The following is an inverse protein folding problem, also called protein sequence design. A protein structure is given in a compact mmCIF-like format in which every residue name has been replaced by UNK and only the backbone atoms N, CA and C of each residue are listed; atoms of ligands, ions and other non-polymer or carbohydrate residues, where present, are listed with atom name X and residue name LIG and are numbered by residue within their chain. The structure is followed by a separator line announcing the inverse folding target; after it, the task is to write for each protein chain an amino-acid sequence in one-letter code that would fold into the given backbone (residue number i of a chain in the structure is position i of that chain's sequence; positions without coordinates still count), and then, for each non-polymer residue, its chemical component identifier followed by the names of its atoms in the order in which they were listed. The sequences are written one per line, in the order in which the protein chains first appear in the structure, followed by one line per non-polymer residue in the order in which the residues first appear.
data_IF_539712949633
#
_entry.id   IF_539712949633
#
_cell.length_a   1.000
_cell.length_b   1.000
_cell.length_c   1.000
_cell.angle_alpha   90.00
_cell.angle_beta   90.00
_cell.angle_gamma   90.00
#
_symmetry.space_group_name_H-M   'P 1'
#
loop_
_entity.id
_entity.type
_entity.pdbx_description
1 polymer ?
#
# COMPACT_ATOMS: atom_id res chain seq x y z
N UNK A 1 8.56 -43.55 36.84
CA UNK A 1 8.69 -44.35 35.53
C UNK A 1 9.20 -43.44 34.53
N UNK A 2 10.45 -43.12 34.68
CA UNK A 2 11.90 -43.17 34.58
C UNK A 2 11.65 -43.62 33.25
N UNK A 3 12.47 -42.81 31.94
CA UNK A 3 13.89 -42.90 31.32
C UNK A 3 13.96 -41.80 30.68
N UNK A 4 15.13 -41.93 30.42
CA UNK A 4 16.07 -40.43 29.83
C UNK A 4 16.74 -41.53 28.65
N UNK A 5 16.99 -40.89 27.38
CA UNK A 5 18.73 -41.57 26.84
C UNK A 5 19.00 -41.09 25.70
N UNK A 6 19.37 -40.18 25.32
CA UNK A 6 20.83 -39.96 24.67
C UNK A 6 20.56 -39.62 22.99
N UNK A 7 20.89 -38.38 22.21
CA UNK A 7 22.53 -37.92 22.57
C UNK A 7 23.72 -38.69 21.08
N UNK A 8 24.09 -38.58 19.84
CA UNK A 8 25.15 -38.27 19.30
C UNK A 8 25.02 -37.95 17.56
N UNK A 9 25.59 -36.86 16.98
CA UNK A 9 26.93 -36.30 16.91
C UNK A 9 27.19 -37.10 15.71
N UNK A 10 27.78 -36.25 14.47
CA UNK A 10 29.21 -36.42 13.84
C UNK A 10 28.63 -35.54 12.22
N UNK A 11 29.75 -34.45 12.38
CA UNK A 11 30.79 -34.16 12.03
C UNK A 11 30.94 -34.12 10.35
N UNK A 12 31.12 -32.90 9.83
CA UNK A 12 32.31 -32.09 8.58
C UNK A 12 32.74 -33.28 7.77
N UNK A 13 32.33 -32.00 6.44
CA UNK A 13 33.43 -32.25 5.55
C UNK A 13 33.45 -31.08 4.80
N UNK A 14 34.91 -30.00 4.77
CA UNK A 14 35.23 -29.01 4.11
C UNK A 14 35.24 -29.27 2.49
N UNK A 15 35.37 -28.34 1.46
CA UNK A 15 35.52 -28.26 0.75
C UNK A 15 36.12 -26.69 0.26
N UNK A 16 37.23 -26.10 0.27
CA UNK A 16 37.71 -25.00 -0.27
C UNK A 16 38.45 -25.14 -1.74
N UNK A 17 37.47 -24.07 -2.55
CA UNK A 17 37.73 -23.32 -3.43
C UNK A 17 38.25 -22.02 -4.02
N UNK A 18 39.46 -21.39 -4.17
CA UNK A 18 39.31 -20.21 -4.36
C UNK A 18 39.86 -20.49 -5.55
N UNK A 19 38.82 -18.51 -6.80
CA UNK A 19 39.57 -18.08 -7.72
C UNK A 19 38.95 -16.85 -7.90
N UNK A 20 40.12 -15.52 -8.11
CA UNK A 20 39.93 -14.40 -8.51
C UNK A 20 39.19 -13.92 -9.67
N UNK A 21 39.38 -12.80 -10.12
CA UNK A 21 38.58 -12.50 -11.14
C UNK A 21 39.76 -12.07 -12.27
N UNK A 22 39.24 -12.68 -13.57
CA UNK A 22 40.41 -12.02 -14.66
C UNK A 22 39.20 -10.90 -15.27
N UNK A 23 39.97 -9.40 -15.33
CA UNK A 23 39.65 -7.98 -16.27
C UNK A 23 40.30 -8.61 -17.10
N UNK A 24 39.81 -8.05 -18.61
CA UNK A 24 40.16 -7.21 -19.90
C UNK A 24 39.75 -6.64 -20.68
N UNK A 25 39.77 -5.56 -20.14
CA UNK A 25 39.04 -4.66 -21.45
C UNK A 25 40.04 -4.30 -22.87
N UNK A 26 39.21 -4.32 -23.56
CA UNK A 26 40.05 -3.19 -24.80
C UNK A 26 38.70 -2.57 -25.51
N UNK A 27 38.61 -1.21 -25.22
CA UNK A 27 38.28 -0.43 -26.21
C UNK A 27 38.35 -0.73 -27.80
N UNK A 28 37.82 -0.39 -28.32
CA UNK A 28 38.26 0.52 -30.07
C UNK A 28 36.70 0.99 -30.70
N UNK A 29 36.46 1.92 -30.68
CA UNK A 29 35.66 3.14 -31.47
C UNK A 29 36.43 3.68 -32.41
N UNK A 30 36.43 3.95 -33.88
CA UNK A 30 35.40 4.50 -34.29
C UNK A 30 34.47 4.29 -35.69
N UNK A 31 33.67 5.02 -36.52
CA UNK A 31 33.06 6.43 -36.38
C UNK A 31 31.93 6.35 -37.88
N UNK A 32 31.26 7.34 -37.40
CA UNK A 32 30.47 7.72 -38.63
C UNK A 32 30.38 6.91 -39.52
N UNK A 33 28.92 6.93 -40.42
CA UNK A 33 28.88 7.13 -41.39
C UNK A 33 26.94 7.39 -41.66
N UNK A 34 26.42 8.11 -41.51
CA UNK A 34 24.95 9.28 -42.41
C UNK A 34 24.71 8.18 -43.49
N UNK A 35 23.83 7.67 -43.37
CA UNK A 35 22.36 7.88 -44.59
C UNK A 35 21.37 6.72 -44.14
N UNK A 36 19.90 7.63 -44.62
CA UNK A 36 18.52 6.70 -44.59
C UNK A 36 17.73 7.49 -46.01
N UNK A 37 17.35 7.16 -46.71
CA UNK A 37 16.10 5.44 -46.92
C UNK A 37 16.06 5.13 -47.57
N UNK A 38 15.32 4.11 -47.85
CA UNK A 38 14.42 3.55 -49.14
C UNK A 38 14.98 1.94 -49.21
N UNK A 39 14.01 1.05 -48.53
CA UNK A 39 13.33 0.70 -49.82
C UNK A 39 11.96 -0.48 -49.50
N UNK A 40 10.69 -0.09 -49.84
CA UNK A 40 9.66 -1.05 -49.18
C UNK A 40 9.57 -1.98 -50.78
N UNK A 41 9.57 -3.57 -50.49
CA UNK A 41 8.94 -4.40 -51.58
C UNK A 41 7.47 -4.68 -51.37
N UNK A 42 6.46 -4.04 -52.49
CA UNK A 42 5.27 -4.56 -52.37
C UNK A 42 5.22 -5.82 -53.06
N UNK A 43 4.91 -7.44 -52.61
CA UNK A 43 4.87 -8.27 -52.79
C UNK A 43 3.34 -8.58 -53.70
N UNK A 44 3.31 -8.53 -54.92
CA UNK A 44 2.49 -8.56 -55.94
C UNK A 44 1.74 -10.21 -55.56
N UNK A 45 -0.16 -9.89 -55.38
CA UNK A 45 -0.66 -10.89 -55.64
C UNK A 45 -0.16 -11.89 -57.35
N UNK A 46 -0.08 -12.65 -56.93
CA UNK A 46 0.11 -13.62 -58.46
C UNK A 46 -0.79 -15.27 -58.06
N UNK A 47 -2.48 -14.80 -58.56
CA UNK A 47 -2.72 -15.72 -58.99
C UNK A 47 -2.44 -16.93 -59.98
N UNK A 48 -2.27 -18.51 -59.47
CA UNK A 48 -2.19 -19.42 -60.30
C UNK A 48 -2.91 -20.70 -59.95
N UNK A 49 -3.77 -20.24 -60.60
CA UNK A 49 -4.28 -21.92 -61.07
C UNK A 49 -4.62 -22.94 -60.66
N UNK A 50 -6.20 -23.52 -60.20
CA UNK A 50 -6.37 -25.26 -60.10
C UNK A 50 -5.78 -26.30 -60.69
N UNK A 51 -5.28 -26.92 -59.70
CA UNK A 51 -5.81 -28.33 -60.16
C UNK A 51 -6.42 -29.17 -59.25
N UNK A 52 -7.41 -30.20 -59.95
CA UNK A 52 -8.23 -30.81 -59.19
C UNK A 52 -7.34 -32.07 -59.16
N UNK A 53 -7.47 -32.87 -57.60
CA UNK A 53 -7.39 -34.29 -57.59
C UNK A 53 -8.13 -34.73 -56.29
N UNK A 54 -9.36 -35.74 -56.84
CA UNK A 54 -10.00 -36.20 -55.41
C UNK A 54 -9.28 -37.04 -54.73
N UNK A 55 -9.52 -37.14 -53.74
CA UNK A 55 -9.59 -38.24 -52.93
C UNK A 55 -10.14 -37.88 -51.40
N UNK A 56 -10.64 -38.64 -50.66
CA UNK A 56 -11.55 -37.83 -49.93
C UNK A 56 -11.25 -38.81 -48.18
N UNK A 57 -11.54 -37.80 -46.90
CA UNK A 57 -11.21 -38.28 -45.86
C UNK A 57 -9.69 -37.59 -45.02
N UNK A 58 -9.71 -37.09 -44.16
CA UNK A 58 -10.04 -36.47 -42.56
C UNK A 58 -10.00 -35.53 -42.48
N UNK A 59 -10.98 -35.32 -41.75
CA UNK A 59 -11.43 -34.07 -41.07
C UNK A 59 -10.76 -34.28 -39.97
N UNK A 60 -9.82 -33.20 -40.04
CA UNK A 60 -8.81 -32.76 -39.11
C UNK A 60 -9.31 -30.79 -39.45
N UNK A 61 -10.04 -30.89 -38.90
CA UNK A 61 -10.62 -29.17 -38.82
C UNK A 61 -9.21 -28.90 -37.66
N UNK A 62 -7.62 -28.56 -38.13
CA UNK A 62 -7.19 -27.50 -37.84
C UNK A 62 -7.97 -26.26 -37.98
N UNK A 63 -7.99 -25.55 -37.01
CA UNK A 63 -8.65 -24.57 -37.26
C UNK A 63 -7.78 -23.44 -36.80
N UNK A 64 -6.48 -23.00 -37.87
CA UNK A 64 -6.28 -22.20 -38.06
C UNK A 64 -6.13 -20.71 -37.87
N UNK A 65 -6.60 -20.48 -36.52
CA UNK A 65 -7.38 -19.56 -35.68
C UNK A 65 -6.50 -18.24 -35.88
N UNK A 66 -6.71 -17.57 -37.07
CA UNK A 66 -6.00 -16.27 -36.97
C UNK A 66 -6.28 -15.50 -35.62
N UNK A 67 -5.35 -15.04 -34.85
CA UNK A 67 -5.96 -14.24 -33.21
C UNK A 67 -6.58 -13.34 -33.69
N UNK A 68 -5.88 -12.33 -34.69
CA UNK A 68 -5.85 -11.33 -34.68
C UNK A 68 -7.62 -11.27 -35.23
N UNK A 69 -8.51 -11.81 -36.20
CA UNK A 69 -9.70 -11.91 -36.08
C UNK A 69 -10.22 -12.21 -34.53
N UNK A 70 -9.74 -12.87 -33.99
CA UNK A 70 -11.21 -13.03 -32.85
C UNK A 70 -10.93 -11.99 -32.14
N UNK A 71 -9.75 -11.20 -31.83
CA UNK A 71 -9.33 -10.17 -31.01
C UNK A 71 -10.18 -8.60 -31.68
N UNK A 72 -10.60 -8.76 -33.01
CA UNK A 72 -10.89 -7.57 -33.40
C UNK A 72 -12.45 -8.09 -33.38
N UNK A 73 -12.96 -9.14 -33.64
CA UNK A 73 -14.82 -9.16 -33.46
C UNK A 73 -14.93 -9.50 -31.86
N UNK A 74 -14.30 -9.51 -31.14
CA UNK A 74 -14.47 -9.19 -29.46
C UNK A 74 -14.58 -7.61 -29.16
N UNK A 75 -13.63 -6.73 -30.13
CA UNK A 75 -13.58 -5.66 -30.12
C UNK A 75 -14.77 -4.89 -30.44
N UNK A 76 -15.47 -5.34 -31.47
CA UNK A 76 -16.37 -4.87 -31.93
C UNK A 76 -17.64 -5.37 -31.13
N UNK A 77 -17.94 -6.91 -30.70
CA UNK A 77 -18.91 -6.75 -29.86
C UNK A 77 -18.78 -5.74 -28.88
N UNK A 78 -17.46 -5.56 -27.96
CA UNK A 78 -17.66 -4.62 -26.88
C UNK A 78 -18.10 -3.15 -27.07
N UNK A 79 -17.76 -2.43 -28.43
CA UNK A 79 -18.15 -1.47 -29.03
C UNK A 79 -19.24 -1.61 -29.37
N UNK A 80 -20.16 -2.33 -29.31
CA UNK A 80 -21.57 -2.28 -30.04
C UNK A 80 -22.67 -2.25 -28.56
N UNK A 81 -21.56 -3.47 -27.14
CA UNK A 81 -22.32 -3.38 -25.94
C UNK A 81 -22.42 -1.80 -25.44
N UNK A 82 -21.00 -1.03 -25.72
CA UNK A 82 -21.21 0.57 -25.15
C UNK A 82 -22.10 0.86 -25.87
N UNK A 83 -21.86 1.05 -27.18
CA UNK A 83 -22.95 1.78 -27.78
C UNK A 83 -24.50 1.33 -27.64
N UNK A 84 -24.48 0.33 -26.92
CA UNK A 84 -26.24 -0.40 -26.70
C UNK A 84 -26.74 0.16 -25.28
N UNK A 85 -25.57 0.75 -24.43
CA UNK A 85 -25.82 0.88 -23.17
C UNK A 85 -25.78 -0.09 -22.44
N UNK A 86 -25.14 -1.47 -22.79
CA UNK A 86 -25.79 -2.53 -22.19
C UNK A 86 -25.19 -2.36 -20.30
N UNK A 87 -26.09 -3.31 -19.63
CA UNK A 87 -26.03 -3.33 -18.19
C UNK A 87 -24.97 -4.34 -18.08
N UNK A 88 -23.36 -3.48 -17.34
CA UNK A 88 -22.39 -4.62 -16.59
C UNK A 88 -23.01 -5.88 -15.85
N UNK A 89 -23.97 -5.91 -15.00
CA UNK A 89 -23.81 -6.89 -14.73
C UNK A 89 -24.79 -8.32 -15.53
N UNK A 90 -25.69 -7.68 -16.89
CA UNK A 90 -26.42 -8.53 -17.71
C UNK A 90 -25.01 -9.43 -18.70
N UNK A 91 -24.29 -7.78 -18.88
CA UNK A 91 -22.79 -8.58 -19.62
C UNK A 91 -21.89 -9.28 -18.53
N UNK A 92 -21.84 -9.50 -17.41
CA UNK A 92 -21.47 -10.98 -16.69
C UNK A 92 -22.45 -11.53 -17.02
N UNK A 93 -23.37 -11.95 -16.54
CA UNK A 93 -24.58 -12.97 -16.44
C UNK A 93 -24.05 -13.38 -18.44
N UNK A 94 -24.14 -13.12 -19.34
CA UNK A 94 -24.39 -13.00 -20.48
C UNK A 94 -22.51 -13.92 -20.61
N UNK A 95 -21.73 -13.41 -19.93
CA UNK A 95 -20.49 -14.01 -20.51
C UNK A 95 -19.97 -15.13 -19.46
N UNK A 96 -20.93 -15.71 -18.52
CA UNK A 96 -21.27 -16.79 -17.37
C UNK A 96 -20.20 -16.47 -16.52
N UNK A 97 -20.02 -15.29 -15.81
CA UNK A 97 -18.81 -15.09 -15.16
C UNK A 97 -18.92 -15.54 -13.49
N UNK A 98 -20.14 -16.00 -13.70
CA UNK A 98 -20.76 -16.17 -11.90
C UNK A 98 -21.08 -17.95 -11.75
N UNK A 99 -20.44 -17.91 -13.23
CA UNK A 99 -20.97 -20.40 -12.80
C UNK A 99 -19.76 -20.95 -12.38
N UNK A 100 -20.35 -21.85 -11.45
CA UNK A 100 -19.38 -22.55 -10.54
C UNK A 100 -18.43 -23.21 -11.20
N UNK A 101 -16.82 -22.98 -10.43
CA UNK A 101 -15.94 -23.73 -11.50
C UNK A 101 -15.15 -22.93 -12.35
N UNK A 102 -15.89 -21.41 -12.72
CA UNK A 102 -15.10 -20.61 -13.36
C UNK A 102 -13.95 -19.77 -12.53
N UNK A 103 -13.00 -20.05 -13.05
CA UNK A 103 -11.97 -19.28 -12.71
C UNK A 103 -11.31 -17.55 -13.18
N UNK A 104 -11.53 -16.84 -12.05
CA UNK A 104 -11.45 -15.20 -12.89
C UNK A 104 -10.08 -14.70 -12.85
N UNK A 105 -8.88 -15.52 -12.18
CA UNK A 105 -7.51 -15.26 -11.88
C UNK A 105 -6.86 -15.62 -13.29
N UNK A 106 -6.65 -14.58 -13.71
CA UNK A 106 -6.08 -14.73 -15.30
C UNK A 106 -7.01 -14.71 -16.58
N UNK A 107 -8.02 -14.56 -16.16
CA UNK A 107 -9.26 -14.72 -17.18
C UNK A 107 -9.38 -13.79 -18.14
N UNK A 108 -9.01 -13.89 -19.33
CA UNK A 108 -9.06 -12.45 -20.44
C UNK A 108 -10.60 -12.02 -20.69
N UNK A 109 -11.72 -13.02 -20.76
CA UNK A 109 -12.99 -12.67 -20.86
C UNK A 109 -13.34 -11.79 -19.30
N UNK A 110 -13.13 -11.99 -18.51
CA UNK A 110 -13.12 -11.38 -16.55
C UNK A 110 -12.31 -10.42 -17.12
N UNK A 111 -11.14 -9.97 -17.61
CA UNK A 111 -10.30 -8.77 -17.27
C UNK A 111 -11.22 -8.05 -18.63
N UNK A 112 -11.69 -8.26 -20.01
CA UNK A 112 -12.42 -7.61 -20.66
C UNK A 112 -13.75 -6.68 -20.35
N UNK A 113 -14.33 -7.87 -19.26
CA UNK A 113 -15.60 -7.33 -18.74
C UNK A 113 -15.21 -5.92 -17.56
N UNK A 114 -14.12 -5.98 -17.01
CA UNK A 114 -13.77 -5.11 -15.88
C UNK A 114 -13.15 -3.72 -16.78
N UNK A 115 -12.60 -3.63 -18.34
CA UNK A 115 -12.57 -3.20 -19.16
C UNK A 115 -13.48 -2.53 -19.57
N UNK A 116 -14.19 -3.53 -19.87
CA UNK A 116 -15.91 -2.95 -20.70
C UNK A 116 -16.43 -1.88 -19.08
N UNK A 117 -16.49 -2.25 -17.61
CA UNK A 117 -17.27 -1.33 -16.82
C UNK A 117 -16.34 -0.29 -16.58
N UNK A 118 -15.02 -0.18 -16.72
CA UNK A 118 -14.13 1.03 -16.61
C UNK A 118 -14.53 2.14 -17.71
N UNK A 119 -14.93 1.84 -18.64
CA UNK A 119 -15.49 2.55 -20.19
C UNK A 119 -16.88 3.13 -19.87
N UNK A 120 -17.78 2.14 -19.84
CA UNK A 120 -19.37 2.04 -19.10
C UNK A 120 -19.01 3.45 -17.80
N UNK A 121 -18.15 3.36 -17.08
CA UNK A 121 -18.67 4.25 -15.95
C UNK A 121 -17.49 5.77 -16.56
N UNK A 122 -16.77 5.39 -17.22
CA UNK A 122 -16.12 6.48 -17.76
C UNK A 122 -17.31 7.81 -18.45
N UNK A 123 -17.88 7.34 -19.50
CA UNK A 123 -19.22 7.24 -20.32
C UNK A 123 -20.20 7.85 -19.80
N UNK A 124 -20.42 7.84 -18.34
CA UNK A 124 -21.48 8.08 -17.13
C UNK A 124 -22.80 7.37 -18.02
N UNK A 125 -22.63 6.63 -18.72
CA UNK A 125 -23.72 5.43 -19.03
C UNK A 125 -24.83 5.21 -18.20
N UNK A 126 -24.78 4.60 -16.86
CA UNK A 126 -25.83 4.59 -16.48
C UNK A 126 -25.02 4.31 -14.63
N UNK A 127 -25.49 4.45 -13.64
CA UNK A 127 -24.93 4.06 -12.64
C UNK A 127 -24.57 2.30 -12.33
N UNK A 128 -23.00 2.36 -11.74
CA UNK A 128 -22.32 0.80 -11.77
C UNK A 128 -21.18 1.19 -11.00
N UNK A 129 -20.83 0.89 -9.13
CA UNK A 129 -20.34 1.67 -8.84
C UNK A 129 -19.39 0.01 -7.77
N UNK A 130 -18.16 -0.21 -7.08
CA UNK A 130 -17.20 -0.78 -6.65
C UNK A 130 -18.43 -1.65 -5.81
N UNK A 131 -19.55 -1.63 -4.84
CA UNK A 131 -20.61 -2.56 -4.54
C UNK A 131 -20.65 -3.47 -5.56
N UNK A 132 -21.29 -2.70 -6.77
CA UNK A 132 -22.18 -4.02 -7.65
C UNK A 132 -21.04 -5.10 -8.19
N UNK A 133 -19.74 -4.21 -8.60
CA UNK A 133 -18.66 -5.04 -9.03
C UNK A 133 -18.50 -6.18 -8.18
N UNK A 134 -18.33 -5.67 -6.73
CA UNK A 134 -17.82 -7.08 -5.74
C UNK A 134 -19.00 -7.94 -5.04
N UNK A 135 -20.25 -7.35 -5.21
CA UNK A 135 -21.36 -8.12 -5.13
C UNK A 135 -21.74 -9.55 -5.87
N UNK A 136 -21.53 -8.88 -7.71
CA UNK A 136 -21.45 -9.67 -8.42
C UNK A 136 -20.26 -11.27 -8.59
N UNK A 137 -19.18 -10.60 -8.27
CA UNK A 137 -17.91 -11.09 -7.80
C UNK A 137 -18.56 -12.63 -6.43
N UNK A 138 -18.99 -12.16 -5.09
CA UNK A 138 -19.59 -13.01 -4.43
C UNK A 138 -20.42 -13.84 -5.07
N UNK A 139 -21.00 -13.54 -5.65
CA UNK A 139 -22.06 -15.04 -6.42
C UNK A 139 -21.24 -16.10 -6.72
N UNK A 140 -19.92 -16.23 -6.86
CA UNK A 140 -19.04 -17.20 -7.11
C UNK A 140 -17.51 -17.53 -6.06
N UNK A 141 -17.09 -16.04 -5.87
CA UNK A 141 -16.20 -16.06 -4.78
C UNK A 141 -16.31 -15.81 -3.68
N UNK A 142 -15.23 -15.76 -2.48
CA UNK A 142 -15.75 -15.43 -1.17
C UNK A 142 -14.46 -13.98 -0.83
N UNK A 143 -14.66 -13.83 -0.58
CA UNK A 143 -14.01 -12.09 0.25
C UNK A 143 -12.65 -12.21 -0.03
N UNK A 144 -11.88 -13.95 0.57
CA UNK A 144 -10.74 -13.71 1.26
C UNK A 144 -10.12 -14.42 -0.88
N UNK A 145 -10.97 -15.18 -1.70
CA UNK A 145 -10.39 -14.75 -3.01
C UNK A 145 -10.07 -14.02 -3.54
N UNK A 146 -11.32 -12.79 -3.51
CA UNK A 146 -11.47 -11.65 -4.13
C UNK A 146 -10.12 -11.09 -3.81
N UNK A 147 -9.75 -10.88 -2.55
CA UNK A 147 -8.37 -10.40 -1.99
C UNK A 147 -7.91 -10.54 -3.06
N UNK A 148 -7.10 -11.68 -2.57
CA UNK A 148 -5.79 -12.26 -4.10
C UNK A 148 -6.08 -11.69 -5.09
N UNK A 149 -7.23 -12.00 -6.15
CA UNK A 149 -7.99 -11.72 -7.34
C UNK A 149 -7.20 -10.25 -7.56
N UNK A 150 -8.03 -9.08 -6.64
CA UNK A 150 -8.07 -7.65 -6.56
C UNK A 150 -6.61 -7.51 -6.71
N UNK A 151 -5.81 -8.12 -6.07
CA UNK A 151 -4.15 -8.13 -5.94
C UNK A 151 -3.70 -8.25 -7.25
N UNK A 152 -3.42 -9.73 -7.73
CA UNK A 152 -3.72 -9.74 -9.21
C UNK A 152 -3.61 -8.96 -9.98
N UNK A 153 -4.63 -8.45 -10.45
CA UNK A 153 -5.20 -7.26 -11.26
C UNK A 153 -4.21 -5.89 -11.11
N UNK A 154 -3.38 -6.05 -10.20
CA UNK A 154 -2.58 -4.73 -10.25
C UNK A 154 -1.21 -4.85 -11.24
N UNK A 155 -1.45 -5.88 -11.51
CA UNK A 155 -0.28 -6.30 -12.67
C UNK A 155 -1.07 -6.52 -14.07
N UNK A 156 -2.44 -6.59 -14.08
CA UNK A 156 -2.83 -6.43 -15.59
C UNK A 156 -2.36 -4.57 -15.99
N UNK A 157 -2.09 -4.93 -17.43
CA UNK A 157 -2.43 -3.28 -18.19
C UNK A 157 -3.42 -2.94 -17.71
N UNK A 158 -3.39 -1.25 -17.31
CA UNK A 158 -4.35 -0.44 -17.39
C UNK A 158 -5.51 -0.91 -16.30
N UNK A 159 -5.19 -1.92 -15.01
CA UNK A 159 -5.69 -2.57 -13.83
C UNK A 159 -5.60 -1.80 -12.44
N UNK A 160 -4.18 -1.32 -12.58
CA UNK A 160 -4.14 -0.77 -11.13
C UNK A 160 -4.81 -0.26 -10.16
N UNK A 161 -5.30 0.86 -10.91
CA UNK A 161 -6.20 2.24 -10.46
C UNK A 161 -7.35 1.33 -9.94
N UNK A 162 -7.87 0.62 -10.79
CA UNK A 162 -9.35 -0.19 -10.50
C UNK A 162 -9.01 -1.56 -9.32
N UNK A 163 -8.08 -2.37 -9.39
CA UNK A 163 -7.61 -2.56 -8.76
C UNK A 163 -7.44 -2.47 -7.18
N UNK A 164 -6.97 -1.35 -6.77
CA UNK A 164 -6.48 -0.54 -5.62
C UNK A 164 -7.69 -0.02 -5.09
N UNK A 165 -8.80 0.61 -5.94
CA UNK A 165 -9.84 0.93 -5.94
C UNK A 165 -10.84 -0.27 -5.12
N UNK A 166 -10.94 -1.56 -5.83
CA UNK A 166 -11.63 -2.85 -5.50
C UNK A 166 -10.70 -3.37 -3.93
N UNK A 167 -9.62 -3.12 -3.63
CA UNK A 167 -9.10 -3.52 -2.58
C UNK A 167 -9.19 -2.98 -1.46
N UNK A 168 -9.72 -1.60 -1.65
CA UNK A 168 -9.86 -0.21 -0.44
C UNK A 168 -11.41 -0.53 0.43
N UNK A 169 -12.25 -0.58 -1.53
CA UNK A 169 -13.32 -1.05 -1.19
C UNK A 169 -13.67 -2.42 -0.21
N UNK A 170 -12.98 -3.66 -0.35
CA UNK A 170 -13.29 -4.52 0.22
C UNK A 170 -12.66 -4.74 1.53
N UNK A 171 -11.66 -4.06 1.52
CA UNK A 171 -11.00 -3.85 2.87
C UNK A 171 -11.86 -2.81 4.01
N UNK A 172 -12.59 -2.05 3.73
CA UNK A 172 -13.57 -1.33 3.95
C UNK A 172 -15.24 -1.83 4.48
N UNK A 173 -15.57 -2.81 3.68
CA UNK A 173 -16.34 -4.15 3.82
C UNK A 173 -16.33 -5.58 4.40
N UNK A 174 -15.09 -5.66 4.44
CA UNK A 174 -14.78 -7.23 4.87
C UNK A 174 -13.68 -7.37 5.97
N UNK A 175 -13.83 -6.94 7.04
CA UNK A 175 -12.63 -6.69 7.95
C UNK A 175 -12.15 -7.94 8.33
N UNK A 176 -13.10 -9.09 8.28
CA UNK A 176 -12.42 -10.48 8.06
C UNK A 176 -11.29 -10.54 6.95
N UNK A 177 -11.28 -9.80 5.78
CA UNK A 177 -10.32 -10.30 4.66
C UNK A 177 -8.65 -9.38 5.43
N UNK A 178 -8.90 -8.19 5.91
CA UNK A 178 -7.77 -7.46 6.35
C UNK A 178 -6.64 -8.11 6.21
N UNK A 179 -6.40 -9.20 7.06
CA UNK A 179 -5.41 -9.97 7.82
C UNK A 179 -4.98 -10.97 6.37
N UNK A 180 -5.70 -11.03 5.60
CA UNK A 180 -5.05 -12.12 4.28
C UNK A 180 -4.48 -10.71 3.33
N UNK A 181 -5.57 -9.72 3.19
CA UNK A 181 -4.80 -8.51 2.43
C UNK A 181 -3.37 -8.36 2.73
N UNK A 182 -3.14 -7.87 4.19
CA UNK A 182 -1.81 -7.86 4.66
C UNK A 182 -0.49 -8.93 4.29
N UNK A 183 -0.98 -10.21 4.17
CA UNK A 183 -0.49 -11.07 4.06
C UNK A 183 -0.18 -11.52 2.13
N UNK A 184 -0.74 -11.23 1.54
CA UNK A 184 -1.35 -11.13 0.16
C UNK A 184 0.06 -9.65 -0.30
N UNK A 185 -0.03 -9.05 0.20
CA UNK A 185 1.12 -7.61 0.64
C UNK A 185 2.21 -8.00 0.60
N UNK A 186 2.90 -8.54 1.70
CA UNK A 186 3.56 -9.04 2.17
C UNK A 186 4.35 -9.87 1.15
N UNK A 187 3.86 -11.03 0.85
CA UNK A 187 4.01 -12.39 0.03
C UNK A 187 4.50 -11.98 -1.49
N UNK A 188 3.87 -11.09 -1.61
CA UNK A 188 4.43 -9.96 -3.30
C UNK A 188 5.31 -8.46 -2.93
N UNK A 189 5.95 -8.23 -2.02
CA UNK A 189 6.84 -7.77 -1.55
C UNK A 189 6.00 -6.04 -1.82
N UNK A 190 4.98 -5.83 -1.55
CA UNK A 190 4.04 -4.58 -1.51
C UNK A 190 5.11 -3.83 -0.87
N UNK A 191 6.00 -2.61 -0.98
CA UNK A 191 6.97 -1.45 -0.05
C UNK A 191 5.35 -1.27 0.58
N UNK A 192 5.38 -0.99 2.15
CA UNK A 192 4.51 0.31 2.80
C UNK A 192 4.21 1.25 2.30
N UNK A 193 5.38 1.71 1.20
CA UNK A 193 5.00 3.17 0.46
C UNK A 193 4.28 2.83 -0.75
N UNK A 194 4.06 1.92 -1.08
CA UNK A 194 2.99 1.54 -2.08
C UNK A 194 1.46 0.64 -1.57
N UNK A 195 1.40 0.22 -0.71
CA UNK A 195 0.44 0.14 0.16
C UNK A 195 -0.22 1.56 0.86
N UNK A 196 0.47 2.74 1.13
CA UNK A 196 0.26 3.62 1.39
C UNK A 196 -0.85 4.38 0.33
N UNK A 197 -0.50 3.97 -1.03
CA UNK A 197 -0.78 4.59 -1.90
C UNK A 197 -2.28 3.91 -2.51
N UNK A 198 -2.37 2.55 -2.05
CA UNK A 198 -3.29 1.44 -2.12
C UNK A 198 -4.68 1.85 -1.16
N UNK A 199 -3.97 2.14 -0.34
CA UNK A 199 -4.81 2.65 0.90
C UNK A 199 -5.71 4.34 1.16
N UNK A 200 -5.27 5.16 -0.58
CA UNK A 200 -5.19 6.28 -0.90
C UNK A 200 -5.18 7.61 0.45
N UNK A 201 -3.95 7.23 1.11
CA UNK A 201 -3.68 8.08 2.50
C UNK A 201 -3.37 9.43 2.26
N UNK A 202 -2.71 9.71 1.06
CA UNK A 202 -2.52 10.84 0.70
C UNK A 202 -3.42 11.65 0.43
N UNK A 203 -3.28 13.08 1.38
CA UNK A 203 -4.61 13.38 1.75
C UNK A 203 -5.77 13.47 2.53
N UNK A 204 -5.99 12.38 2.91
CA UNK A 204 -6.12 11.63 4.01
C UNK A 204 -6.39 12.33 5.63
N UNK A 205 -7.18 12.55 6.17
CA UNK A 205 -6.82 12.79 8.01
C UNK A 205 -6.53 11.29 8.52
N UNK A 206 -5.14 11.22 9.14
CA UNK A 206 -4.35 10.22 9.96
C UNK A 206 -4.36 10.37 11.29
N UNK A 207 -5.43 9.78 11.64
CA UNK A 207 -5.63 9.65 13.03
C UNK A 207 -6.46 7.91 13.20
N UNK A 208 -6.81 7.90 14.64
CA UNK A 208 -6.98 6.32 14.96
C UNK A 208 -7.97 6.20 14.73
N UNK A 209 -9.13 7.06 14.20
CA UNK A 209 -10.44 6.83 13.85
C UNK A 209 -10.31 6.09 12.03
N UNK A 210 -9.77 6.47 11.76
CA UNK A 210 -8.76 6.19 10.33
C UNK A 210 -8.56 5.09 9.94
N UNK A 211 -9.74 3.87 9.92
CA UNK A 211 -9.10 1.86 9.99
C UNK A 211 -7.91 2.48 8.50
N UNK A 212 -8.30 2.94 7.27
CA UNK A 212 -7.15 2.59 6.46
C UNK A 212 -5.77 2.92 7.11
N UNK A 213 -5.63 4.07 7.93
CA UNK A 213 -4.07 4.46 8.42
C UNK A 213 -3.93 3.55 9.13
N UNK A 214 -4.82 3.06 10.30
CA UNK A 214 -4.71 1.93 11.08
C UNK A 214 -3.68 0.40 10.56
N UNK A 215 -4.58 -0.14 9.37
CA UNK A 215 -4.04 -1.10 8.85
C UNK A 215 -2.69 -0.87 8.06
N UNK A 216 -2.38 0.41 7.68
CA UNK A 216 -1.04 0.50 7.38
C UNK A 216 -0.22 0.60 8.40
N UNK A 217 -0.35 1.03 9.31
CA UNK A 217 0.80 1.17 10.32
C UNK A 217 0.78 -0.16 11.16
N UNK A 218 -0.17 -1.00 10.58
CA UNK A 218 0.07 -2.64 11.33
C UNK A 218 0.82 -3.73 10.24
N UNK A 219 0.30 -2.96 8.90
CA UNK A 219 0.83 -3.34 8.29
C UNK A 219 2.89 -3.21 7.28
N UNK A 220 2.89 -2.21 8.24
CA UNK A 220 4.10 -1.42 8.03
C UNK A 220 4.99 -2.12 9.20
N UNK A 221 4.46 -2.34 10.21
CA UNK A 221 5.16 -3.27 11.80
C UNK A 221 5.68 -4.64 11.01
N UNK A 222 4.36 -5.53 10.40
CA UNK A 222 4.52 -6.60 10.35
C UNK A 222 5.54 -6.84 8.91
N UNK A 223 5.21 -6.31 8.08
CA UNK A 223 6.52 -5.37 6.89
C UNK A 223 8.46 -5.15 7.66
N UNK A 224 8.48 -4.99 7.86
CA UNK A 224 9.61 -4.54 9.04
C UNK A 224 10.08 -5.49 9.76
N UNK A 225 9.13 -6.61 10.64
CA UNK A 225 9.74 -7.16 11.22
C UNK A 225 10.28 -8.81 10.31
N UNK A 226 9.00 -9.13 9.04
CA UNK A 226 9.15 -9.77 8.13
C UNK A 226 10.70 -9.73 7.34
N UNK A 227 11.14 -8.50 6.65
CA UNK A 227 12.03 -8.21 5.73
C UNK A 227 12.67 -7.42 6.46
N UNK A 228 12.73 -6.89 7.60
CA UNK A 228 13.94 -6.55 8.50
C UNK A 228 14.05 -4.89 8.77
N UNK A 229 14.38 -4.01 9.79
CA UNK A 229 13.98 -2.83 10.54
C UNK A 229 14.05 -1.84 9.41
N UNK A 230 15.34 -1.90 8.13
CA UNK A 230 15.91 -1.19 8.09
C UNK A 230 15.29 -1.47 6.38
N UNK A 231 14.74 -1.98 6.35
CA UNK A 231 13.81 -2.10 4.50
C UNK A 231 12.91 -0.71 4.56
N UNK A 232 12.18 -0.45 5.62
CA UNK A 232 11.23 0.71 6.09
C UNK A 232 11.67 1.08 7.09
N UNK A 233 12.16 1.92 7.34
CA UNK A 233 12.67 2.60 9.30
C UNK A 233 11.29 3.67 9.50
N UNK A 234 11.36 3.60 10.94
CA UNK A 234 10.39 4.45 11.53
C UNK A 234 10.62 6.14 11.26
N UNK A 235 11.81 6.84 10.67
CA UNK A 235 11.73 7.79 10.41
C UNK A 235 11.22 8.16 9.08
N UNK A 236 10.73 7.01 7.80
CA UNK A 236 10.17 6.89 7.04
C UNK A 236 8.64 6.91 7.01
N UNK A 237 8.47 5.93 8.19
CA UNK A 237 6.87 6.06 8.60
C UNK A 237 6.55 6.96 8.83
N UNK A 238 7.34 7.90 10.05
CA UNK A 238 7.26 9.04 10.35
C UNK A 238 7.02 10.68 9.15
N UNK A 239 8.06 10.37 7.94
CA UNK A 239 7.89 10.97 6.47
C UNK A 239 6.86 10.93 6.31
N UNK A 240 5.65 10.01 5.80
CA UNK A 240 4.53 9.76 4.73
C UNK A 240 3.45 10.08 5.75
N UNK A 241 3.73 10.10 7.00
CA UNK A 241 2.77 10.78 8.27
C UNK A 241 2.48 11.97 7.81
N UNK A 242 3.55 12.66 8.04
CA UNK A 242 3.53 14.30 8.32
C UNK A 242 3.37 14.96 6.50
N UNK A 243 3.67 14.22 5.82
CA UNK A 243 3.99 14.69 4.61
C UNK A 243 2.19 14.68 3.40
N UNK A 244 2.07 13.68 4.41
CA UNK A 244 0.43 13.70 3.81
C UNK A 244 -0.53 14.49 3.70
N UNK A 245 -0.11 15.83 4.24
CA UNK A 245 -0.82 17.08 4.24
C UNK A 245 0.40 18.16 3.84
N UNK A 246 0.84 18.00 3.31
CA UNK A 246 1.54 19.23 3.39
C UNK A 246 1.30 20.94 4.04
N UNK A 247 0.13 21.09 4.37
CA UNK A 247 -0.37 22.33 5.18
C UNK A 247 -0.50 22.39 6.33
N UNK A 248 -0.66 20.81 6.72
CA UNK A 248 -0.62 20.74 8.19
C UNK A 248 0.02 20.53 9.27
N UNK A 249 0.06 21.38 10.17
CA UNK A 249 1.23 21.79 11.56
C UNK A 249 1.06 20.11 12.15
N UNK A 250 3.13 19.91 12.70
CA UNK A 250 3.10 18.40 12.74
C UNK A 250 3.32 18.25 14.39
N UNK A 251 2.69 18.95 15.01
CA UNK A 251 2.05 19.27 16.39
C UNK A 251 0.95 18.26 17.00
N UNK A 252 0.14 18.45 16.01
CA UNK A 252 -0.95 18.10 16.00
C UNK A 252 -1.06 16.28 16.29
N UNK A 253 0.05 16.01 15.89
CA UNK A 253 0.53 14.37 15.54
C UNK A 253 0.99 13.93 16.96
N UNK A 254 1.19 14.75 17.59
CA UNK A 254 1.85 14.31 18.87
C UNK A 254 0.56 13.48 19.43
N UNK A 255 -0.53 14.09 19.78
CA UNK A 255 -1.83 13.28 20.58
C UNK A 255 -2.23 12.25 19.34
N UNK A 256 -2.32 12.04 18.07
CA UNK A 256 -2.03 10.67 17.33
C UNK A 256 -1.56 9.76 17.91
N UNK A 257 -0.04 10.29 17.99
CA UNK A 257 0.98 9.43 18.32
C UNK A 257 0.50 8.49 20.13
N UNK A 258 0.14 9.47 20.79
CA UNK A 258 0.11 9.71 22.12
C UNK A 258 -1.05 8.10 22.34
N UNK A 259 -2.24 8.38 21.19
CA UNK A 259 -3.11 7.47 21.60
C UNK A 259 -2.73 6.29 20.84
N UNK A 260 -1.87 6.18 19.75
CA UNK A 260 -1.38 4.75 19.41
C UNK A 260 -0.94 4.03 20.28
N UNK A 261 -0.26 4.85 21.74
CA UNK A 261 0.26 3.59 22.49
C UNK A 261 -0.72 3.16 23.24
N UNK A 262 -1.99 2.95 23.15
CA UNK A 262 -2.90 2.28 24.06
C UNK A 262 -3.02 1.04 22.81
N UNK A 263 -2.27 0.97 21.56
CA UNK A 263 -2.52 -0.13 20.39
C UNK A 263 -1.38 -0.92 21.28
N UNK A 264 -1.02 -1.92 21.70
CA UNK A 264 0.02 -2.87 22.03
C UNK A 264 1.37 -3.27 20.87
N UNK A 265 0.48 -3.40 19.79
CA UNK A 265 1.17 -3.67 18.60
C UNK A 265 1.93 -2.29 17.47
N UNK A 266 1.37 -1.27 18.17
CA UNK A 266 2.28 0.04 17.96
C UNK A 266 2.55 0.62 18.81
N UNK A 267 2.82 0.73 19.45
CA UNK A 267 3.42 1.02 20.90
C UNK A 267 4.43 1.92 20.91
N UNK A 268 5.65 1.10 20.24
CA UNK A 268 6.82 1.36 20.35
C UNK A 268 7.14 2.54 18.99
N UNK A 269 6.77 1.85 18.00
CA UNK A 269 7.05 3.29 16.71
C UNK A 269 5.75 3.99 17.07
N UNK A 270 4.85 4.00 18.22
CA UNK A 270 4.16 5.02 18.17
C UNK A 270 5.17 6.28 19.43
N UNK A 271 5.99 5.05 20.46
CA UNK A 271 6.32 5.71 21.06
C UNK A 271 8.17 6.82 20.21
N UNK A 272 8.65 5.79 19.21
CA UNK A 272 9.68 6.66 18.67
C UNK A 272 9.18 7.40 17.68
N UNK A 273 7.93 7.54 17.10
CA UNK A 273 7.51 9.09 16.26
C UNK A 273 7.37 10.07 17.08
N UNK A 274 6.31 9.70 18.44
CA UNK A 274 6.49 10.90 19.52
C UNK A 274 7.81 11.43 19.51
N UNK A 275 8.70 11.05 20.24
CA UNK A 275 9.84 11.13 20.43
C UNK A 275 10.57 11.87 18.81
N UNK A 276 10.53 11.40 17.86
CA UNK A 276 10.89 11.86 16.79
C UNK A 276 10.44 13.62 16.92
N UNK A 277 9.18 13.27 17.11
CA UNK A 277 8.45 14.65 17.10
C UNK A 277 8.88 15.84 18.04
N UNK A 278 8.83 15.31 18.87
CA UNK A 278 9.54 16.06 19.82
C UNK A 278 10.95 16.49 19.78
N UNK A 279 11.93 15.99 19.25
CA UNK A 279 13.32 16.38 18.98
C UNK A 279 13.25 17.21 17.93
N UNK A 280 12.45 17.24 16.90
CA UNK A 280 12.32 18.39 15.99
C UNK A 280 11.79 19.36 16.35
N UNK A 281 10.89 19.48 17.25
CA UNK A 281 10.02 20.41 17.99
C UNK A 281 11.15 21.64 18.41
N UNK A 282 11.74 20.82 19.58
CA UNK A 282 12.69 21.06 20.16
C UNK A 282 14.10 21.93 19.37
N UNK A 283 14.10 21.41 18.24
CA UNK A 283 15.24 21.91 16.96
C UNK A 283 14.75 22.71 16.98
N UNK A 284 13.54 22.97 16.43
CA UNK A 284 13.19 24.34 16.10
C UNK A 284 12.97 25.74 17.45
N UNK A 285 13.23 25.38 18.61
CA UNK A 285 13.27 25.88 19.65
C UNK A 285 11.56 26.32 19.95
N UNK A 286 10.57 25.40 19.69
CA UNK A 286 9.54 25.62 20.13
C UNK A 286 9.46 25.09 21.60
N UNK A 287 8.90 26.61 22.38
CA UNK A 287 8.68 25.77 24.29
C UNK A 287 7.38 25.54 24.49
N UNK A 288 7.22 24.47 25.83
CA UNK A 288 6.35 23.75 26.01
C UNK A 288 5.25 24.55 25.77
N UNK A 289 4.86 25.89 26.12
CA UNK A 289 3.49 27.03 25.55
C UNK A 289 3.37 27.05 24.36
N UNK A 290 4.27 27.41 23.58
CA UNK A 290 3.95 27.57 22.12
C UNK A 290 4.01 26.15 21.54
N UNK A 291 4.78 24.98 21.40
CA UNK A 291 3.87 23.63 21.54
C UNK A 291 2.32 23.15 21.90
N UNK A 292 1.95 23.67 23.25
CA UNK A 292 0.64 23.33 23.21
C UNK A 292 -0.10 24.51 22.80
N UNK A 293 0.05 25.80 22.29
CA UNK A 293 -1.13 26.19 21.19
C UNK A 293 -0.47 25.70 20.02
N UNK A 294 0.26 24.83 19.09
CA UNK A 294 0.29 24.84 18.07
C UNK A 294 -0.45 23.19 17.84
N UNK A 295 -0.35 22.69 19.29
CA UNK A 295 -0.73 21.38 19.64
C UNK A 295 -2.53 21.06 19.02
N UNK A 296 -3.18 22.56 19.87
CA UNK A 296 -4.47 21.76 19.02
C UNK A 296 -5.22 23.74 18.85
N UNK A 297 -5.02 24.09 17.93
CA UNK A 297 -6.35 25.11 17.31
C UNK A 297 -7.22 25.50 16.99
N UNK A 298 -8.18 26.00 17.88
CA UNK A 298 -8.04 27.24 18.73
C UNK A 298 -7.94 27.18 20.17
N UNK A 299 -7.69 26.16 20.47
CA UNK A 299 -7.08 26.02 22.04
C UNK A 299 -5.59 26.59 21.89
N UNK A 300 -5.86 26.74 23.69
CA UNK A 300 -4.38 28.04 23.82
C UNK A 300 -3.97 26.35 24.97
N UNK A 301 -2.29 26.06 25.23
CA UNK A 301 -1.60 25.25 26.44
C UNK A 301 -2.90 25.49 27.48
N UNK A 302 -2.87 26.86 28.09
CA UNK A 302 -3.70 26.86 29.10
C UNK A 302 -4.96 26.27 29.41
N UNK A 303 -5.90 26.11 28.38
CA UNK A 303 -6.83 24.81 27.96
C UNK A 303 -7.12 23.78 28.10
N UNK A 304 -5.38 23.27 27.68
CA UNK A 304 -5.10 21.83 27.55
C UNK A 304 -4.59 21.41 28.85
N UNK A 305 -3.93 22.25 29.97
CA UNK A 305 -3.69 21.85 30.87
C UNK A 305 -4.32 21.61 32.17
N UNK A 306 -5.58 22.37 31.62
CA UNK A 306 -7.24 21.90 32.62
C UNK A 306 -7.53 20.59 32.41
N UNK A 307 -7.51 20.05 31.48
CA UNK A 307 -7.96 18.95 31.16
C UNK A 307 -7.52 17.94 32.07
N UNK A 308 -8.30 16.71 32.50
CA UNK A 308 -8.15 15.25 32.58
C UNK A 308 -7.04 14.87 32.42
N UNK A 309 -6.33 13.82 33.25
CA UNK A 309 -5.05 13.71 33.28
C UNK A 309 -4.64 12.46 32.09
N UNK A 310 -5.63 11.97 31.89
CA UNK A 310 -6.07 10.98 30.96
C UNK A 310 -6.30 11.67 29.53
N UNK A 311 -6.42 12.64 28.84
CA UNK A 311 -6.53 13.62 28.36
C UNK A 311 -5.62 13.13 26.93
N UNK A 312 -5.42 12.70 25.68
CA UNK A 312 -4.63 12.29 25.34
C UNK A 312 -3.11 13.75 24.71
N UNK A 313 -4.51 14.99 24.50
CA UNK A 313 -4.01 16.40 24.23
C UNK A 313 -2.79 16.91 25.48
N UNK A 314 -3.43 16.35 26.89
CA UNK A 314 -2.47 16.69 27.89
C UNK A 314 -1.94 15.91 28.30
N UNK A 315 -2.11 14.46 27.62
CA UNK A 315 -0.31 13.89 28.19
C UNK A 315 0.54 13.91 26.82
N UNK A 316 0.22 14.46 25.96
CA UNK A 316 0.80 15.14 24.63
C UNK A 316 1.87 16.46 25.12
N UNK A 317 1.30 17.12 25.94
CA UNK A 317 1.67 18.54 26.25
C UNK A 317 2.92 18.03 27.30
N UNK A 318 2.33 17.24 28.13
CA UNK A 318 3.17 16.71 29.45
C UNK A 318 4.61 16.31 29.17
N UNK A 319 4.07 15.09 28.19
CA UNK A 319 5.28 14.23 27.75
C UNK A 319 6.45 15.47 26.79
N UNK A 320 5.69 16.47 26.06
CA UNK A 320 6.52 17.51 25.74
C UNK A 320 7.66 18.16 26.57
N UNK A 321 6.93 18.26 27.49
CA UNK A 321 7.31 19.52 28.45
C UNK A 321 8.67 18.75 29.21
N UNK A 322 8.12 17.33 29.58
CA UNK A 322 9.23 16.54 30.53
C UNK A 322 10.48 16.10 29.30
N UNK A 323 10.36 16.08 28.14
CA UNK A 323 11.04 15.85 26.64
C UNK A 323 12.08 17.16 27.01
N UNK A 324 11.26 18.15 26.79
CA UNK A 324 11.70 19.94 26.68
C UNK A 324 12.89 19.87 27.96
N UNK A 325 12.41 19.54 28.94
CA UNK A 325 13.39 19.54 30.27
C UNK A 325 14.75 18.84 30.40
N UNK A 326 14.48 17.42 30.12
CA UNK A 326 15.52 16.49 30.11
C UNK A 326 16.63 16.94 28.90
N UNK A 327 16.24 17.38 27.75
CA UNK A 327 17.23 17.69 26.60
C UNK A 327 18.05 18.94 26.73
N UNK A 328 17.42 20.03 27.69
CA UNK A 328 17.72 20.85 27.78
C UNK A 328 18.29 21.23 29.13
N UNK A 329 17.58 20.97 29.84
CA UNK A 329 18.04 21.18 31.30
C UNK A 329 18.50 19.90 32.40
N UNK A 330 18.43 18.71 31.69
CA UNK A 330 19.18 17.49 32.21
C UNK A 330 17.94 16.93 33.24
N UNK A 331 18.57 16.18 33.93
CA UNK A 331 18.08 15.34 34.98
C UNK A 331 17.32 16.15 36.36
N UNK A 332 18.05 17.05 36.72
CA UNK A 332 17.31 18.01 37.49
C UNK A 332 16.37 18.45 37.11
N UNK A 333 16.25 19.17 36.02
CA UNK A 333 15.19 20.12 35.55
C UNK A 333 14.32 18.84 35.64
N UNK A 334 14.31 17.84 34.31
CA UNK A 334 13.43 16.28 34.52
C UNK A 334 12.80 16.19 35.76
N UNK A 335 13.97 15.99 36.80
CA UNK A 335 13.09 15.58 38.44
C UNK A 335 12.07 16.93 39.00
N UNK A 336 12.46 18.13 39.03
CA UNK A 336 11.31 19.21 38.93
C UNK A 336 10.32 19.16 38.40
N UNK A 337 10.05 19.30 36.89
CA UNK A 337 9.18 19.37 36.05
C UNK A 337 8.51 17.72 36.56
N UNK A 338 8.69 16.69 36.71
CA UNK A 338 8.01 15.57 37.32
C UNK A 338 7.01 15.78 38.49
N UNK A 339 8.11 16.60 39.59
CA UNK A 339 7.23 16.73 41.05
C UNK A 339 6.28 17.60 40.92
N UNK A 340 6.13 18.72 39.74
CA UNK A 340 5.18 19.44 39.88
C UNK A 340 3.68 18.83 39.08
N UNK A 341 4.04 18.51 37.89
CA UNK A 341 3.05 17.53 37.72
C UNK A 341 2.33 16.51 38.42
N UNK A 342 3.14 15.53 39.13
CA UNK A 342 3.01 15.04 40.75
C UNK A 342 2.52 15.60 41.64
N UNK A 343 2.24 16.98 41.53
CA UNK A 343 1.68 17.98 42.67
C UNK A 343 0.27 18.54 42.05
N UNK A 344 0.11 18.35 40.94
CA UNK A 344 -1.07 18.49 40.24
C UNK A 344 -0.92 20.26 39.78
N UNK A 345 0.23 20.86 39.57
CA UNK A 345 0.45 22.07 38.87
C UNK A 345 1.16 22.08 37.76
N UNK A 346 0.45 21.98 36.38
CA UNK A 346 1.01 21.50 35.39
C UNK A 346 1.32 23.16 34.73
N UNK A 347 0.80 24.55 35.23
CA UNK A 347 1.29 25.36 34.80
C UNK A 347 2.75 26.14 35.25
N UNK A 348 3.10 25.56 36.36
CA UNK A 348 4.73 25.71 37.33
C UNK A 348 4.97 24.82 36.25
N UNK A 349 5.01 23.42 36.24
CA UNK A 349 5.71 22.14 35.26
C UNK A 349 6.30 23.40 33.78
N UNK A 350 5.48 23.57 32.98
CA UNK A 350 5.50 24.30 32.12
C UNK A 350 6.67 25.43 32.26
N UNK A 351 6.21 26.26 33.42
CA UNK A 351 7.44 27.15 33.18
C UNK A 351 8.76 27.04 33.64
N UNK A 352 8.69 25.96 34.84
CA UNK A 352 9.89 25.34 35.27
C UNK A 352 11.01 24.49 33.71
N UNK A 353 10.17 24.04 33.24
CA UNK A 353 11.04 23.69 32.01
C UNK A 353 11.69 24.78 31.26
N UNK A 354 10.89 25.59 30.77
CA UNK A 354 11.50 27.07 29.79
C UNK A 354 12.70 27.64 31.09
N UNK A 355 12.47 27.57 32.02
CA UNK A 355 13.62 28.18 32.89
C UNK A 355 14.90 27.40 33.20
N UNK A 356 15.00 25.66 32.98
CA UNK A 356 15.76 25.32 32.68
C UNK A 356 16.48 25.22 31.68
N UNK A 357 16.33 25.50 30.26
CA UNK A 357 16.67 25.37 29.11
C UNK A 357 17.71 26.79 28.75
#
# INVERSE_FOLDING_TARGET
MRFMVTATLSVISLLVGIATPIDTGRNISPGLLVESPLDIPSATLTNRHLRHSDAIKDKNEERVGFPDLSKFIENLAYKMMLKLNMNPDEVFTKLHLAEAGVKLDNNPTFIRWLQYVHQYRKKKLSWFNDVEIVELLRKSQSDNDLVTLFHNLRQVPGMKNLADELQGFLLSKSPSSNQLMHQVWLNSDEAPEEVFKILKLQGAKLDVDNKFFLDWLRYTELYRAEKGTNTFTELQTMHYVLTAKPSTMYEPFGTVFQTLKNFPELKNLAESMQTSLFKKSIQLQVDPKHFGDLLENPATWKSIVARPTNDATFETLKAYTLKYAQDLGGNDALGKVKALFASNDPEAALAAAMKAS
#
